data_IF_050617413281
#
_entry.id   IF_050617413281
#
_cell.length_a   1.000
_cell.length_b   1.000
_cell.length_c   1.000
_cell.angle_alpha   90.00
_cell.angle_beta   90.00
_cell.angle_gamma   90.00
#
_symmetry.space_group_name_H-M   'P 1'
#
loop_
_entity.id
_entity.type
_entity.pdbx_description
1 polymer ?
#
# COMPACT_ATOMS: atom_id res chain seq x y z
N UNK A 1 14.65 56.16 -22.69
CA UNK A 1 14.94 54.90 -22.62
C UNK A 1 14.18 53.50 -22.24
N UNK A 2 14.02 52.83 -23.05
CA UNK A 2 13.46 51.31 -23.22
C UNK A 2 12.56 51.01 -22.14
N UNK A 3 11.03 50.75 -22.87
CA UNK A 3 10.52 49.57 -23.83
C UNK A 3 10.42 48.48 -22.78
N UNK A 4 9.26 47.76 -22.09
CA UNK A 4 8.60 46.64 -22.29
C UNK A 4 7.11 46.54 -21.80
N UNK A 5 6.01 46.08 -22.45
CA UNK A 5 5.06 45.82 -22.18
C UNK A 5 4.95 44.02 -22.15
N UNK A 6 4.22 43.75 -20.84
CA UNK A 6 3.20 42.50 -20.35
C UNK A 6 2.06 42.08 -20.75
N UNK A 7 1.93 41.96 -22.51
CA UNK A 7 0.53 41.23 -22.51
C UNK A 7 0.47 39.79 -22.15
N UNK A 8 -0.58 39.47 -20.96
CA UNK A 8 -0.86 38.24 -20.42
C UNK A 8 -1.25 37.18 -22.07
N UNK A 9 -0.53 36.54 -22.52
CA UNK A 9 -0.81 35.45 -23.42
C UNK A 9 -1.40 34.17 -22.99
N UNK A 10 -2.68 33.97 -22.97
CA UNK A 10 -3.54 32.92 -22.61
C UNK A 10 -2.91 32.28 -23.65
N UNK A 11 -1.93 31.23 -23.35
CA UNK A 11 -1.65 30.07 -24.31
C UNK A 11 -2.93 28.65 -24.06
N UNK A 12 -4.33 29.33 -24.91
CA UNK A 12 -4.97 27.71 -25.48
C UNK A 12 -3.95 26.59 -26.16
N UNK A 13 -3.62 25.27 -25.07
CA UNK A 13 -3.36 24.51 -26.21
C UNK A 13 -4.23 23.61 -26.87
N UNK A 14 -4.18 24.37 -28.07
CA UNK A 14 -5.19 23.58 -28.86
C UNK A 14 -4.73 22.37 -29.57
N UNK A 15 -4.57 21.51 -28.45
CA UNK A 15 -4.04 19.82 -29.50
C UNK A 15 -5.03 19.92 -30.48
N UNK A 16 -4.15 20.37 -31.63
CA UNK A 16 -4.45 20.03 -33.17
C UNK A 16 -4.00 18.31 -33.10
N UNK A 17 -5.21 17.39 -33.49
CA UNK A 17 -5.30 16.10 -33.59
C UNK A 17 -4.38 16.11 -35.22
N UNK A 18 -3.08 16.13 -34.81
CA UNK A 18 -2.74 15.58 -36.76
C UNK A 18 -3.18 14.13 -36.47
N UNK A 19 -4.02 14.18 -37.53
CA UNK A 19 -4.03 12.04 -38.33
C UNK A 19 -2.67 11.58 -38.17
N UNK A 20 -1.89 11.51 -37.69
CA UNK A 20 -1.21 10.38 -38.03
C UNK A 20 -1.22 9.41 -39.05
N UNK A 21 -0.41 9.69 -40.25
CA UNK A 21 -0.71 8.97 -40.82
C UNK A 21 -0.58 7.34 -40.54
N UNK A 22 -1.88 6.42 -40.81
CA UNK A 22 -1.97 5.63 -40.43
C UNK A 22 -0.48 4.28 -41.24
N UNK A 23 0.09 3.89 -40.42
CA UNK A 23 0.90 2.94 -40.83
C UNK A 23 0.24 2.06 -40.89
N UNK A 24 0.35 1.16 -41.87
CA UNK A 24 -0.52 0.19 -42.24
C UNK A 24 -0.68 -0.68 -41.17
N UNK A 25 -1.82 -0.95 -40.61
CA UNK A 25 -2.73 -2.20 -39.77
C UNK A 25 -1.80 -3.53 -40.13
N UNK A 26 -1.15 -4.40 -39.17
CA UNK A 26 -0.95 -5.67 -39.77
C UNK A 26 -1.58 -6.46 -40.54
N UNK A 27 -1.84 -7.30 -41.52
CA UNK A 27 -2.77 -8.07 -42.61
C UNK A 27 -2.40 -9.49 -41.35
N UNK A 28 -4.06 -9.84 -41.45
CA UNK A 28 -4.13 -11.25 -40.72
C UNK A 28 -3.07 -12.25 -40.96
N UNK A 29 -2.60 -12.59 -42.21
CA UNK A 29 -1.42 -13.29 -42.10
C UNK A 29 0.04 -13.21 -41.57
N UNK A 30 0.16 -11.85 -41.23
CA UNK A 30 1.42 -11.14 -40.63
C UNK A 30 0.89 -11.64 -39.05
N UNK A 31 -0.09 -11.30 -38.71
CA UNK A 31 -0.56 -11.30 -36.80
C UNK A 31 -0.10 -12.80 -36.80
N UNK A 32 -0.87 -13.87 -37.50
CA UNK A 32 -0.63 -15.39 -37.34
C UNK A 32 0.94 -15.92 -37.42
N UNK A 33 1.79 -15.43 -38.77
CA UNK A 33 3.01 -15.58 -38.59
C UNK A 33 3.65 -15.17 -36.89
N UNK A 34 3.58 -13.96 -37.22
CA UNK A 34 4.35 -13.63 -35.59
C UNK A 34 3.90 -14.32 -34.95
N UNK A 35 2.35 -14.86 -34.07
CA UNK A 35 2.30 -15.67 -33.19
C UNK A 35 3.25 -16.91 -33.30
N UNK A 36 3.26 -17.85 -34.56
CA UNK A 36 4.08 -18.61 -34.55
C UNK A 36 5.27 -18.41 -34.22
N UNK A 37 6.15 -17.68 -34.68
CA UNK A 37 7.47 -17.11 -34.59
C UNK A 37 7.66 -16.97 -33.12
N UNK A 38 6.74 -16.52 -32.65
CA UNK A 38 6.86 -15.69 -30.91
C UNK A 38 6.37 -17.32 -30.03
N UNK A 39 5.64 -18.13 -30.52
CA UNK A 39 5.12 -19.08 -29.56
C UNK A 39 5.99 -20.33 -29.91
N UNK A 40 6.74 -20.77 -29.27
CA UNK A 40 6.95 -22.13 -29.11
C UNK A 40 6.22 -23.08 -28.97
N UNK A 41 6.54 -24.60 -29.15
CA UNK A 41 6.09 -25.27 -28.32
C UNK A 41 5.85 -25.97 -26.75
N UNK A 42 4.88 -25.45 -26.13
CA UNK A 42 4.64 -25.28 -24.79
C UNK A 42 5.25 -23.86 -23.88
N UNK A 43 5.15 -22.81 -25.37
CA UNK A 43 5.31 -21.38 -24.29
C UNK A 43 4.10 -21.36 -24.13
N UNK A 44 4.13 -20.50 -22.66
CA UNK A 44 2.86 -19.80 -22.29
C UNK A 44 3.03 -18.72 -22.34
N UNK A 45 3.81 -17.72 -22.61
CA UNK A 45 3.98 -16.22 -22.66
C UNK A 45 4.44 -15.63 -24.12
N UNK A 46 3.17 -14.70 -24.60
CA UNK A 46 3.09 -14.15 -25.80
C UNK A 46 3.88 -12.71 -25.52
N UNK A 47 4.68 -12.77 -26.22
CA UNK A 47 4.75 -10.97 -26.43
C UNK A 47 4.45 -10.06 -27.23
N UNK A 48 4.32 -9.33 -27.51
CA UNK A 48 3.73 -8.40 -28.79
C UNK A 48 4.41 -7.15 -28.43
N UNK A 49 4.94 -6.72 -29.32
CA UNK A 49 6.19 -5.54 -29.50
C UNK A 49 5.52 -4.41 -30.73
N UNK A 50 5.07 -5.00 -31.74
CA UNK A 50 4.30 -4.29 -32.68
C UNK A 50 3.69 -3.31 -32.73
N UNK A 51 4.00 -2.14 -32.65
CA UNK A 51 2.92 -1.39 -33.20
C UNK A 51 2.14 -0.73 -33.67
N UNK A 52 2.32 -1.35 -34.87
CA UNK A 52 0.93 -1.53 -35.43
C UNK A 52 -0.41 -2.45 -35.63
N UNK A 53 -0.05 -3.19 -34.20
CA UNK A 53 -1.41 -4.43 -34.31
C UNK A 53 -2.44 -3.92 -34.16
N UNK A 54 -2.75 -2.60 -33.50
CA UNK A 54 -4.01 -1.77 -33.21
C UNK A 54 -4.88 -2.97 -32.83
N UNK A 55 -6.36 -2.86 -32.53
CA UNK A 55 -7.62 -3.12 -32.53
C UNK A 55 -7.81 -4.29 -33.56
N UNK A 56 -7.44 -4.17 -34.78
CA UNK A 56 -7.59 -4.91 -35.89
C UNK A 56 -7.23 -6.09 -36.02
N UNK A 57 -5.55 -5.68 -35.79
CA UNK A 57 -4.60 -7.39 -35.36
C UNK A 57 -4.87 -7.67 -33.99
N UNK A 58 -5.23 -6.79 -33.05
CA UNK A 58 -5.63 -7.64 -31.84
C UNK A 58 -6.62 -8.43 -31.85
N UNK A 59 -8.04 -8.19 -32.72
CA UNK A 59 -8.58 -8.79 -32.96
C UNK A 59 -8.63 -10.35 -33.87
N UNK A 60 -7.49 -10.44 -34.73
CA UNK A 60 -6.83 -11.43 -35.60
C UNK A 60 -6.69 -12.33 -34.31
N UNK A 61 -5.46 -11.81 -33.63
CA UNK A 61 -4.88 -12.51 -32.68
C UNK A 61 -5.83 -13.39 -31.49
N UNK A 62 -6.73 -12.36 -30.89
CA UNK A 62 -7.88 -13.31 -30.52
C UNK A 62 -8.79 -14.03 -30.90
N UNK A 63 -8.90 -14.45 -32.14
CA UNK A 63 -9.48 -15.70 -32.77
C UNK A 63 -8.73 -16.74 -33.09
N UNK A 64 -7.30 -16.47 -33.05
CA UNK A 64 -6.06 -17.60 -33.12
C UNK A 64 -6.26 -18.68 -32.49
N UNK A 65 -6.35 -20.17 -32.80
CA UNK A 65 -6.34 -21.52 -31.98
C UNK A 65 -4.97 -21.40 -31.35
N UNK A 66 -3.95 -20.81 -31.90
CA UNK A 66 -2.28 -20.69 -31.63
C UNK A 66 -2.47 -20.09 -29.94
N UNK A 67 -3.19 -19.61 -29.58
CA UNK A 67 -2.99 -18.53 -28.09
C UNK A 67 -3.75 -19.28 -27.20
N UNK A 68 -4.42 -20.37 -27.03
CA UNK A 68 -4.99 -21.57 -26.57
C UNK A 68 -4.06 -21.75 -24.98
N UNK A 69 -2.73 -21.88 -25.20
CA UNK A 69 -1.91 -22.08 -24.30
C UNK A 69 -1.48 -21.08 -23.80
N UNK A 70 -1.36 -19.87 -23.93
CA UNK A 70 -1.08 -18.43 -23.54
C UNK A 70 -1.56 -18.30 -22.36
N UNK A 71 -0.78 -18.30 -20.84
CA UNK A 71 -1.33 -17.80 -19.69
C UNK A 71 -0.88 -16.28 -19.54
N UNK A 72 0.45 -15.73 -20.22
CA UNK A 72 0.62 -14.58 -19.63
C UNK A 72 0.91 -13.97 -21.09
N UNK A 73 0.20 -12.88 -21.29
CA UNK A 73 0.21 -11.80 -22.32
C UNK A 73 0.54 -10.24 -22.08
N UNK A 74 1.54 -10.19 -23.21
CA UNK A 74 2.00 -8.51 -23.12
C UNK A 74 1.82 -8.06 -24.04
N UNK A 75 1.30 -6.79 -24.11
CA UNK A 75 0.78 -5.94 -25.48
C UNK A 75 1.40 -4.66 -24.94
N UNK A 76 2.72 -4.07 -24.82
CA UNK A 76 3.13 -3.10 -24.64
C UNK A 76 3.26 -2.09 -25.97
N UNK A 77 2.66 -0.88 -25.65
CA UNK A 77 2.15 -0.04 -26.92
C UNK A 77 2.36 -0.16 -28.25
N UNK A 78 0.93 -1.05 -28.25
CA UNK A 78 0.62 -2.03 -29.97
C UNK A 78 -0.48 -1.04 -30.45
N UNK A 79 -0.91 -0.02 -29.92
CA UNK A 79 -2.01 1.20 -30.26
C UNK A 79 -3.41 0.66 -30.19
N UNK A 80 -3.70 -0.30 -28.89
CA UNK A 80 -5.10 -0.77 -28.98
C UNK A 80 -5.92 0.46 -27.78
N UNK A 81 -7.21 0.30 -28.17
CA UNK A 81 -8.57 1.23 -27.63
C UNK A 81 -9.13 0.01 -26.75
N UNK A 82 -10.40 0.20 -26.41
CA UNK A 82 -11.32 -0.27 -25.45
C UNK A 82 -11.57 -1.24 -26.87
N UNK A 83 -12.01 -1.44 -27.60
CA UNK A 83 -12.01 -2.07 -29.27
C UNK A 83 -11.42 -3.61 -29.09
N UNK A 84 -10.06 -3.05 -29.28
CA UNK A 84 -8.93 -4.14 -29.14
C UNK A 84 -9.43 -5.03 -27.73
N UNK A 85 -9.86 -4.73 -26.63
CA UNK A 85 -9.80 -5.27 -25.45
C UNK A 85 -11.42 -6.01 -25.55
N UNK A 86 -12.41 -5.48 -25.88
CA UNK A 86 -13.69 -5.97 -26.22
C UNK A 86 -13.21 -7.47 -27.12
N UNK A 87 -12.10 -7.35 -27.83
CA UNK A 87 -11.82 -8.63 -29.12
C UNK A 87 -11.13 -9.33 -27.87
N UNK A 88 -10.38 -9.04 -27.00
CA UNK A 88 -9.89 -10.36 -26.75
C UNK A 88 -10.61 -11.12 -25.53
N UNK A 89 -11.59 -9.87 -25.09
CA UNK A 89 -12.53 -10.44 -23.67
C UNK A 89 -13.89 -11.84 -24.69
N UNK A 90 -13.99 -11.46 -25.80
CA UNK A 90 -14.99 -12.26 -26.70
C UNK A 90 -14.03 -13.55 -27.09
N UNK A 91 -11.97 -13.68 -26.61
CA UNK A 91 -11.90 -14.53 -26.96
C UNK A 91 -12.06 -16.14 -26.98
N UNK A 92 -12.15 -16.97 -27.66
CA UNK A 92 -12.78 -18.29 -27.51
C UNK A 92 -11.36 -19.48 -27.02
N UNK A 93 -10.30 -18.51 -26.86
CA UNK A 93 -9.02 -19.43 -26.99
C UNK A 93 -8.06 -19.03 -25.88
N UNK A 94 -8.22 -17.41 -25.62
CA UNK A 94 -7.54 -16.85 -24.03
C UNK A 94 -8.51 -17.29 -23.10
N UNK A 95 -8.82 -18.13 -22.34
CA UNK A 95 -9.62 -18.77 -21.17
C UNK A 95 -8.27 -19.38 -20.30
N UNK A 96 -6.98 -19.63 -21.16
CA UNK A 96 -6.11 -19.73 -19.97
C UNK A 96 -5.34 -18.52 -18.92
N UNK A 97 -5.38 -17.57 -19.82
CA UNK A 97 -4.74 -16.24 -18.87
C UNK A 97 -5.00 -16.08 -17.60
N UNK A 98 -3.81 -15.82 -17.15
CA UNK A 98 -3.27 -15.89 -15.80
C UNK A 98 -2.79 -14.19 -15.99
N UNK A 99 -1.97 -13.92 -16.53
CA UNK A 99 -1.64 -12.42 -16.52
C UNK A 99 -1.48 -11.59 -17.91
N UNK A 100 -2.14 -10.23 -17.57
CA UNK A 100 -2.40 -9.11 -18.73
C UNK A 100 -1.51 -7.85 -18.85
N UNK A 101 -1.12 -7.76 -19.37
CA UNK A 101 -0.08 -6.52 -19.45
C UNK A 101 -0.61 -5.77 -20.62
N UNK A 102 -1.09 -4.60 -20.51
CA UNK A 102 -1.68 -3.45 -21.43
C UNK A 102 -0.98 -2.22 -21.39
N UNK A 103 0.73 -2.14 -20.89
CA UNK A 103 1.06 -0.70 -20.65
C UNK A 103 1.15 0.00 -21.70
N UNK A 104 0.75 1.56 -21.82
CA UNK A 104 0.93 2.75 -22.51
C UNK A 104 -0.30 1.96 -23.79
N UNK A 105 -1.34 1.78 -23.73
CA UNK A 105 -2.23 1.88 -24.75
C UNK A 105 -3.31 2.87 -24.57
N UNK A 106 -4.51 3.08 -24.91
CA UNK A 106 -5.53 3.91 -24.76
C UNK A 106 -6.88 3.37 -24.53
N UNK A 107 -6.72 2.69 -23.76
CA UNK A 107 -7.56 1.67 -22.42
C UNK A 107 -8.21 3.00 -22.03
N UNK A 108 -9.53 2.80 -21.99
CA UNK A 108 -10.30 3.89 -21.03
C UNK A 108 -11.02 3.63 -20.00
N UNK A 109 -12.16 3.85 -18.99
CA UNK A 109 -12.97 2.95 -18.21
C UNK A 109 -13.68 2.05 -18.52
N UNK A 110 -14.22 1.73 -20.09
CA UNK A 110 -15.12 1.21 -20.83
C UNK A 110 -14.23 0.02 -21.10
N UNK A 111 -13.34 -0.08 -21.63
CA UNK A 111 -12.15 -1.14 -21.91
C UNK A 111 -11.98 -2.11 -20.07
N UNK A 112 -11.49 -1.03 -19.49
CA UNK A 112 -11.58 -1.95 -17.71
C UNK A 112 -12.90 -2.22 -17.84
N UNK A 113 -14.45 -1.96 -17.91
CA UNK A 113 -15.45 -2.64 -18.02
C UNK A 113 -15.90 -3.62 -18.60
N UNK A 114 -15.30 -3.70 -19.47
CA UNK A 114 -15.21 -5.12 -20.22
C UNK A 114 -14.58 -5.65 -19.71
N UNK A 115 -13.08 -5.68 -19.19
CA UNK A 115 -11.99 -6.59 -18.73
C UNK A 115 -12.97 -6.98 -17.59
N UNK A 116 -13.18 -6.09 -16.25
CA UNK A 116 -14.26 -6.47 -15.16
C UNK A 116 -15.57 -7.28 -15.18
N UNK A 117 -16.35 -7.40 -16.88
CA UNK A 117 -17.41 -8.44 -16.52
C UNK A 117 -16.68 -9.77 -17.94
N UNK A 118 -15.57 -9.75 -18.23
CA UNK A 118 -15.24 -10.51 -18.96
C UNK A 118 -15.22 -12.25 -18.17
N UNK A 119 -15.90 -13.27 -18.85
CA UNK A 119 -15.41 -14.77 -17.82
C UNK A 119 -13.99 -14.97 -18.81
N UNK A 120 -13.28 -14.37 -20.06
CA UNK A 120 -12.24 -15.19 -20.52
C UNK A 120 -10.95 -14.72 -19.60
N UNK A 121 -11.43 -13.29 -18.79
CA UNK A 121 -10.03 -13.07 -17.95
C UNK A 121 -10.27 -13.43 -16.09
N UNK A 122 -11.32 -14.39 -16.07
CA UNK A 122 -11.80 -15.34 -14.54
C UNK A 122 -10.42 -15.88 -14.16
N UNK A 123 -9.46 -16.30 -15.14
CA UNK A 123 -8.53 -16.54 -14.20
C UNK A 123 -6.90 -15.60 -13.86
N UNK A 124 -7.52 -13.97 -14.45
CA UNK A 124 -6.45 -13.24 -14.31
C UNK A 124 -6.01 -13.14 -12.57
N UNK A 125 -5.00 -13.69 -12.20
CA UNK A 125 -3.62 -13.05 -11.53
C UNK A 125 -3.40 -11.57 -11.01
N UNK A 126 -2.88 -11.54 -12.45
CA UNK A 126 -1.96 -9.96 -12.90
C UNK A 126 -2.35 -9.02 -13.87
N UNK A 127 -2.96 -8.46 -13.40
CA UNK A 127 -3.23 -7.50 -14.69
C UNK A 127 -2.74 -5.58 -14.39
N UNK A 128 -1.79 -5.33 -15.28
CA UNK A 128 -1.60 -4.56 -15.44
C UNK A 128 -1.78 -3.30 -16.86
N UNK A 129 -2.75 -2.16 -15.96
CA UNK A 129 -2.81 -1.37 -17.05
C UNK A 129 -2.10 0.03 -16.75
N UNK A 130 -1.18 0.18 -16.63
CA UNK A 130 -0.27 0.99 -16.58
C UNK A 130 -0.12 2.03 -17.55
N UNK A 131 -0.20 3.23 -17.76
CA UNK A 131 -0.10 4.26 -18.69
C UNK A 131 -1.14 4.22 -19.77
N UNK A 132 -2.28 4.32 -19.16
CA UNK A 132 -3.59 4.57 -19.76
C UNK A 132 -4.25 5.35 -19.22
N UNK A 133 -5.72 5.29 -19.52
CA UNK A 133 -7.09 6.66 -19.55
C UNK A 133 -7.74 6.13 -18.23
N UNK A 134 -7.47 5.45 -17.58
CA UNK A 134 -8.53 4.85 -16.35
C UNK A 134 -8.66 5.90 -15.23
N UNK A 135 -9.87 5.91 -15.04
CA UNK A 135 -10.53 6.90 -13.75
C UNK A 135 -10.86 6.22 -12.80
N UNK A 136 -11.45 7.13 -11.95
CA UNK A 136 -11.98 6.45 -10.87
C UNK A 136 -13.08 5.36 -10.98
N UNK A 137 -13.76 5.60 -12.03
CA UNK A 137 -14.29 4.63 -12.71
C UNK A 137 -14.63 3.53 -13.26
N UNK A 138 -13.56 3.23 -14.19
CA UNK A 138 -12.62 2.09 -14.29
C UNK A 138 -12.23 1.22 -12.57
N UNK A 139 -11.28 1.62 -11.89
CA UNK A 139 -11.12 1.40 -10.78
C UNK A 139 -12.25 1.12 -9.78
N UNK A 140 -13.05 1.79 -10.01
CA UNK A 140 -14.59 1.17 -9.48
C UNK A 140 -15.15 -0.33 -10.01
N UNK A 141 -15.04 -0.42 -11.28
CA UNK A 141 -15.54 -1.11 -12.52
C UNK A 141 -14.32 -2.28 -11.73
N UNK A 142 -13.26 -2.75 -11.53
CA UNK A 142 -12.22 -3.33 -11.08
C UNK A 142 -13.00 -3.98 -9.40
N UNK A 143 -12.42 -3.17 -8.69
CA UNK A 143 -13.77 -3.40 -7.47
C UNK A 143 -14.31 -4.02 -7.28
N UNK A 144 -15.49 -4.35 -7.94
CA UNK A 144 -16.91 -4.60 -8.12
C UNK A 144 -16.62 -5.68 -8.82
N UNK A 145 -15.65 -6.10 -9.71
CA UNK A 145 -15.78 -6.74 -10.68
C UNK A 145 -16.13 -8.39 -10.00
N UNK A 146 -16.78 -9.32 -10.28
CA UNK A 146 -17.25 -10.84 -10.10
C UNK A 146 -16.36 -11.72 -10.55
N UNK A 147 -15.49 -11.34 -11.83
CA UNK A 147 -14.76 -12.30 -12.51
C UNK A 147 -13.52 -12.69 -11.95
N UNK A 148 -12.93 -11.07 -11.45
CA UNK A 148 -11.57 -10.67 -11.14
C UNK A 148 -11.02 -11.05 -10.13
N UNK A 149 -11.73 -11.81 -8.94
CA UNK A 149 -11.63 -12.48 -7.64
C UNK A 149 -10.31 -12.80 -7.64
N UNK A 150 -9.83 -13.61 -8.74
CA UNK A 150 -8.07 -14.11 -8.47
C UNK A 150 -7.34 -12.97 -8.68
N UNK A 151 -7.39 -12.04 -8.33
CA UNK A 151 -6.56 -11.29 -8.60
C UNK A 151 -5.36 -10.49 -7.69
N UNK A 152 -4.39 -10.94 -8.13
CA UNK A 152 -3.22 -11.36 -6.81
C UNK A 152 -2.34 -9.50 -6.74
N UNK A 153 -2.40 -8.48 -8.26
CA UNK A 153 -1.35 -7.99 -8.10
C UNK A 153 -2.04 -7.02 -9.89
N UNK A 154 -2.54 -5.73 -9.10
CA UNK A 154 -3.35 -4.80 -9.89
C UNK A 154 -1.93 -3.31 -10.42
N UNK A 155 -1.49 -3.05 -11.51
CA UNK A 155 -1.10 -2.12 -12.20
C UNK A 155 -1.63 -0.96 -12.43
N UNK A 156 -1.78 0.36 -11.94
CA UNK A 156 -2.85 1.42 -12.36
C UNK A 156 -2.14 2.84 -12.40
N UNK A 157 -0.42 2.31 -12.40
CA UNK A 157 0.62 3.78 -12.51
C UNK A 157 -0.33 4.61 -13.51
N UNK A 158 0.39 5.65 -13.53
CA UNK A 158 0.06 7.03 -14.74
C UNK A 158 -1.19 6.92 -15.23
N UNK A 159 -2.25 6.68 -14.59
CA UNK A 159 -3.70 6.66 -14.66
C UNK A 159 -4.56 8.08 -14.29
N UNK A 160 -5.82 8.25 -14.18
CA UNK A 160 -6.42 9.52 -13.69
C UNK A 160 -7.23 9.37 -12.73
N UNK A 161 -6.89 8.61 -11.82
CA UNK A 161 -7.59 7.73 -10.62
C UNK A 161 -7.32 8.59 -9.54
N UNK A 162 -8.38 9.37 -8.78
CA UNK A 162 -8.37 9.88 -7.76
C UNK A 162 -8.57 9.83 -6.20
N UNK A 163 -8.37 10.48 -5.43
CA UNK A 163 -9.15 9.47 -3.68
C UNK A 163 -10.16 8.24 -3.98
N UNK A 164 -11.78 8.91 -4.64
CA UNK A 164 -12.90 7.91 -4.45
C UNK A 164 -11.97 6.16 -5.05
N UNK A 165 -11.84 6.31 -6.44
CA UNK A 165 -10.91 4.98 -7.38
C UNK A 165 -9.85 4.18 -5.82
N UNK A 166 -8.79 4.87 -5.73
CA UNK A 166 -8.12 4.37 -4.79
C UNK A 166 -8.93 3.70 -3.48
N UNK A 167 -10.29 4.33 -3.49
CA UNK A 167 -10.54 3.88 -1.48
C UNK A 167 -11.68 2.84 -2.51
N UNK A 168 -12.45 2.42 -3.51
CA UNK A 168 -13.33 1.74 -3.80
C UNK A 168 -11.97 0.37 -4.38
N UNK A 169 -10.62 0.76 -4.74
CA UNK A 169 -9.98 -0.68 -4.64
C UNK A 169 -9.43 -1.09 -3.18
N UNK A 170 -9.22 -0.20 -2.53
CA UNK A 170 -8.28 -0.62 -1.36
C UNK A 170 -9.31 -1.50 -0.37
N UNK A 171 -10.90 -1.03 -0.46
CA UNK A 171 -12.05 -1.69 0.28
C UNK A 171 -12.84 -2.64 -0.34
N UNK A 172 -12.21 -2.91 -1.98
CA UNK A 172 -12.84 -4.45 -2.22
C UNK A 172 -12.88 -5.47 -1.44
N UNK A 173 -14.18 -5.78 -1.44
CA UNK A 173 -14.54 -7.11 -0.33
C UNK A 173 -14.41 -8.10 -1.68
N UNK A 174 -14.63 -8.07 -3.22
CA UNK A 174 -14.39 -9.10 -4.13
C UNK A 174 -13.23 -9.93 -4.81
N UNK A 175 -12.38 -8.65 -4.39
CA UNK A 175 -10.83 -8.73 -4.97
C UNK A 175 -9.95 -9.25 -3.41
N UNK A 176 -10.56 -10.56 -2.84
CA UNK A 176 -9.96 -11.27 -1.57
C UNK A 176 -8.33 -11.54 -1.83
N UNK A 177 -8.02 -11.70 -3.15
CA UNK A 177 -6.75 -12.72 -3.50
C UNK A 177 -5.52 -11.31 -3.53
N UNK A 178 -6.15 -9.74 -3.83
CA UNK A 178 -5.47 -9.10 -3.80
C UNK A 178 -4.81 -8.50 -3.22
N UNK A 179 -3.42 -8.58 -2.78
CA UNK A 179 -1.79 -8.22 -2.10
C UNK A 179 -0.94 -7.00 -2.34
N UNK A 180 -1.32 -6.15 -4.10
CA UNK A 180 -0.44 -5.31 -4.21
C UNK A 180 -1.78 -4.60 -5.59
N UNK A 181 -1.50 -3.14 -5.24
CA UNK A 181 -1.96 -2.50 -5.75
C UNK A 181 -0.87 -1.02 -5.96
N UNK A 182 -0.36 -0.59 -7.18
CA UNK A 182 0.48 0.10 -8.00
C UNK A 182 -0.60 1.31 -8.55
N UNK A 183 -0.42 2.29 -7.88
CA UNK A 183 -1.25 3.72 -8.10
C UNK A 183 -0.74 4.66 -8.29
N UNK A 184 1.11 5.03 -8.28
CA UNK A 184 1.81 6.06 -8.39
C UNK A 184 1.75 6.72 -9.55
N UNK A 185 1.95 8.12 -9.44
CA UNK A 185 1.15 8.78 -10.88
C UNK A 185 0.20 9.13 -11.38
N UNK A 186 -1.02 8.81 -10.50
CA UNK A 186 -2.31 9.36 -10.28
C UNK A 186 -2.51 10.56 -9.52
N UNK A 187 -3.56 11.65 -9.78
CA UNK A 187 -3.72 12.22 -8.97
C UNK A 187 -4.87 12.14 -7.97
N UNK A 188 -4.24 11.19 -7.22
CA UNK A 188 -5.07 10.78 -5.49
C UNK A 188 -4.90 12.04 -4.53
N UNK A 189 -5.69 12.47 -4.34
CA UNK A 189 -5.96 13.22 -2.80
C UNK A 189 -5.31 12.87 -1.47
N UNK A 190 -5.36 13.71 -0.69
CA UNK A 190 -5.20 12.90 0.52
C UNK A 190 -5.34 11.64 1.27
N UNK A 191 -7.18 11.47 1.36
CA UNK A 191 -8.09 10.56 1.54
C UNK A 191 -7.33 9.44 0.89
N UNK A 192 -7.52 9.48 -0.19
CA UNK A 192 -6.92 8.43 -0.83
C UNK A 192 -5.39 7.63 -1.07
N UNK A 193 -4.70 8.87 -0.69
CA UNK A 193 -3.33 8.52 -0.02
C UNK A 193 -3.55 7.63 0.90
N UNK A 194 -4.05 7.87 2.35
CA UNK A 194 -3.94 7.51 3.28
C UNK A 194 -4.52 5.85 3.37
N UNK A 195 -5.88 5.54 2.21
CA UNK A 195 -6.64 4.21 2.03
C UNK A 195 -5.45 3.33 1.50
N UNK A 196 -4.93 4.24 0.37
CA UNK A 196 -3.71 3.32 -0.14
C UNK A 196 -2.31 2.57 0.78
N UNK A 197 -2.08 3.69 1.36
CA UNK A 197 -0.94 3.69 2.29
C UNK A 197 -1.39 2.47 3.76
N UNK A 198 -2.80 2.11 4.05
CA UNK A 198 -3.64 1.86 4.90
C UNK A 198 -3.25 0.22 4.68
N UNK A 199 -3.74 -0.07 3.03
CA UNK A 199 -3.88 -1.22 2.51
C UNK A 199 -2.15 -1.68 2.08
N UNK A 200 -1.38 -1.47 2.30
CA UNK A 200 0.09 -1.63 1.88
C UNK A 200 0.69 -2.09 3.10
N UNK A 201 0.11 -1.23 4.10
CA UNK A 201 0.45 -1.44 5.57
C UNK A 201 0.09 -3.34 6.59
N UNK A 202 -1.55 -2.98 5.82
CA UNK A 202 -2.36 -4.25 6.25
C UNK A 202 -1.32 -5.49 5.50
N UNK A 203 -1.18 -5.30 4.02
CA UNK A 203 -0.86 -6.50 3.57
C UNK A 203 0.67 -6.69 4.06
N UNK A 204 1.61 -5.95 4.40
CA UNK A 204 2.68 -5.94 4.73
C UNK A 204 2.65 -6.65 6.36
N UNK A 205 2.03 -6.10 6.93
CA UNK A 205 1.24 -6.85 8.80
C UNK A 205 1.08 -8.57 8.30
N UNK A 206 0.12 -8.73 7.03
CA UNK A 206 -0.09 -9.92 6.59
C UNK A 206 1.03 -10.85 6.54
N UNK A 207 1.76 -10.02 5.80
CA UNK A 207 3.30 -10.60 5.36
C UNK A 207 3.98 -11.41 6.47
N UNK A 208 4.32 -10.06 7.45
CA UNK A 208 4.94 -10.45 8.75
C UNK A 208 4.51 -11.51 9.54
N UNK A 209 3.36 -11.32 9.66
CA UNK A 209 2.38 -12.44 10.16
C UNK A 209 2.68 -13.74 9.73
N UNK A 210 2.45 -14.22 8.80
CA UNK A 210 2.54 -15.45 7.23
C UNK A 210 3.98 -16.23 7.92
N UNK A 211 4.59 -15.13 7.97
CA UNK A 211 6.68 -15.40 7.88
C UNK A 211 6.85 -15.39 9.66
N UNK A 212 5.97 -15.39 10.45
CA UNK A 212 6.13 -15.79 12.46
C UNK A 212 6.99 -14.17 12.20
N UNK A 213 6.91 -13.31 11.97
CA UNK A 213 8.21 -11.90 12.57
C UNK A 213 6.87 -10.52 12.74
N UNK A 214 5.80 -10.72 12.83
CA UNK A 214 5.04 -9.79 13.68
C UNK A 214 5.68 -8.72 14.49
N UNK A 215 6.98 -8.99 15.26
CA UNK A 215 7.97 -8.45 16.12
C UNK A 215 8.46 -7.45 15.61
N UNK A 216 9.04 -7.97 14.45
CA UNK A 216 9.54 -6.77 13.32
C UNK A 216 8.97 -5.32 12.91
N UNK A 217 7.79 -5.13 13.49
CA UNK A 217 6.92 -4.49 12.47
C UNK A 217 7.61 -2.82 13.10
N UNK A 218 8.19 -2.59 13.92
CA UNK A 218 9.09 -1.38 13.94
C UNK A 218 10.36 -1.19 13.12
N UNK A 219 10.96 -2.29 12.27
CA UNK A 219 11.17 -1.82 11.18
C UNK A 219 11.75 -0.77 10.08
N UNK A 220 10.47 -0.63 10.26
CA UNK A 220 10.10 -0.19 8.27
C UNK A 220 9.38 1.07 8.58
N UNK A 221 9.67 2.35 9.79
CA UNK A 221 9.05 3.60 10.03
C UNK A 221 8.20 3.95 9.78
N UNK A 222 7.01 3.48 10.65
CA UNK A 222 5.65 3.46 9.98
C UNK A 222 4.84 4.45 10.64
N UNK A 223 5.25 5.55 11.58
CA UNK A 223 4.45 6.55 11.94
C UNK A 223 3.71 6.37 12.68
N UNK A 224 3.21 7.60 13.11
CA UNK A 224 1.64 7.22 14.20
C UNK A 224 0.42 6.69 13.25
N UNK A 225 0.16 6.94 12.23
CA UNK A 225 -0.92 6.53 11.39
C UNK A 225 -0.37 4.90 11.25
N UNK A 226 0.65 4.09 11.12
CA UNK A 226 1.54 3.24 11.06
C UNK A 226 0.55 2.50 11.97
N UNK A 227 1.17 2.41 13.46
CA UNK A 227 0.88 2.21 14.81
C UNK A 227 -1.27 2.14 14.92
N UNK A 228 -1.70 3.65 14.36
CA UNK A 228 -3.05 2.99 14.30
C UNK A 228 -3.35 2.22 13.28
N UNK A 229 -2.95 1.82 12.23
CA UNK A 229 -3.35 0.35 11.33
C UNK A 229 -3.16 -0.57 12.05
N UNK A 230 -2.13 -0.65 12.43
CA UNK A 230 -1.35 -2.26 13.62
C UNK A 230 -2.46 -2.12 14.54
N UNK A 231 -2.55 -1.40 15.19
CA UNK A 231 -4.29 -1.49 16.24
C UNK A 231 -5.02 -2.05 15.86
N UNK A 232 -5.42 -1.73 14.25
CA UNK A 232 -6.33 -2.26 13.76
C UNK A 232 -6.05 -3.66 13.25
N UNK A 233 -4.99 -3.98 12.82
CA UNK A 233 -4.48 -5.68 12.33
C UNK A 233 -5.13 -6.98 13.39
N UNK A 234 -5.80 -8.13 12.87
CA UNK A 234 -6.47 -8.49 13.63
C UNK A 234 -5.54 -9.55 14.53
N UNK A 235 -4.24 -9.97 14.34
CA UNK A 235 -3.67 -10.23 15.45
C UNK A 235 -2.45 -9.78 15.86
N UNK A 236 -2.80 -8.55 16.45
CA UNK A 236 -1.97 -7.56 17.17
C UNK A 236 -2.11 -7.96 18.80
N UNK A 237 -3.09 -8.69 18.71
CA UNK A 237 -3.22 -9.42 20.01
C UNK A 237 -1.92 -10.75 20.30
N UNK A 238 -1.31 -11.00 19.37
CA UNK A 238 -0.44 -12.12 19.11
C UNK A 238 0.67 -11.16 19.94
N UNK A 239 0.64 -10.15 19.65
CA UNK A 239 2.09 -9.49 20.84
C UNK A 239 2.51 -9.43 21.97
N UNK A 240 3.91 -10.16 22.34
CA UNK A 240 4.29 -10.07 23.58
C UNK A 240 5.69 -8.77 23.46
N UNK A 241 6.32 -8.81 22.49
CA UNK A 241 6.99 -7.80 22.50
C UNK A 241 6.63 -7.31 20.56
N UNK A 242 6.90 -5.47 21.38
CA UNK A 242 6.67 -4.29 20.78
C UNK A 242 7.82 -3.60 20.02
N UNK A 243 8.50 -3.62 19.23
CA UNK A 243 9.73 -2.42 18.85
C UNK A 243 9.27 -1.47 18.57
N UNK A 244 8.92 -0.21 18.47
CA UNK A 244 8.81 0.46 17.63
C UNK A 244 9.70 1.46 17.57
N UNK A 245 10.91 1.79 18.28
CA UNK A 245 12.28 2.46 17.84
C UNK A 245 12.31 2.91 16.52
N UNK A 246 12.17 4.35 17.17
CA UNK A 246 12.78 5.37 15.81
C UNK A 246 12.19 5.33 14.79
N UNK A 247 10.49 5.04 15.06
CA UNK A 247 9.69 5.10 14.50
C UNK A 247 9.03 6.48 14.10
N UNK A 248 9.19 7.77 14.09
CA UNK A 248 8.71 8.79 14.45
C UNK A 248 7.63 9.59 14.90
N UNK A 249 7.48 8.83 16.19
CA UNK A 249 6.48 8.36 16.65
C UNK A 249 5.86 9.87 17.25
N UNK A 250 4.53 10.43 17.72
CA UNK A 250 4.53 11.60 18.90
C UNK A 250 3.61 10.93 19.64
N UNK A 251 3.00 11.79 20.63
CA UNK A 251 2.18 11.03 21.79
C UNK A 251 0.53 11.00 21.12
N UNK A 252 0.81 10.75 20.06
CA UNK A 252 -1.17 10.25 19.14
C UNK A 252 -0.85 9.28 19.34
N UNK A 253 0.17 8.73 18.22
CA UNK A 253 0.41 6.87 18.88
C UNK A 253 0.75 6.07 20.17
N UNK A 254 1.04 6.98 21.10
CA UNK A 254 1.06 5.96 22.35
C UNK A 254 -0.14 6.41 23.09
N UNK A 255 -0.53 7.25 23.14
CA UNK A 255 -1.89 7.49 23.46
C UNK A 255 -2.96 6.37 23.27
N UNK A 256 -2.89 6.22 21.16
CA UNK A 256 -3.83 4.98 20.68
C UNK A 256 -3.28 3.86 21.20
N UNK A 257 -1.81 3.52 22.00
CA UNK A 257 -1.14 2.52 22.16
C UNK A 257 -2.25 1.75 23.64
N UNK A 258 -1.87 2.74 24.43
CA UNK A 258 -2.23 2.91 25.88
C UNK A 258 -3.65 2.86 26.11
N UNK A 259 -4.31 2.77 25.31
CA UNK A 259 -5.87 3.18 24.94
C UNK A 259 -6.85 1.21 24.47
N UNK A 260 -5.59 1.38 23.80
CA UNK A 260 -6.10 -0.37 22.77
C UNK A 260 -6.11 -1.57 23.86
N UNK A 261 -7.17 -1.65 23.52
CA UNK A 261 -7.69 -3.18 24.42
C UNK A 261 -7.13 -4.84 23.85
N UNK A 262 -6.39 -4.51 22.76
CA UNK A 262 -6.15 -5.70 21.66
C UNK A 262 -5.01 -5.83 22.38
N UNK A 263 -3.86 -5.37 22.66
CA UNK A 263 -2.49 -5.12 23.29
C UNK A 263 -2.14 -5.88 24.79
N UNK A 264 -3.07 -6.41 25.27
CA UNK A 264 -3.08 -6.64 26.74
C UNK A 264 -2.03 -8.14 27.63
N UNK A 265 -1.31 -8.75 26.57
CA UNK A 265 -0.58 -9.44 26.07
C UNK A 265 0.91 -8.72 26.28
N UNK A 266 1.29 -7.45 26.27
CA UNK A 266 2.09 -6.83 25.80
C UNK A 266 3.18 -7.40 27.22
N UNK A 267 4.67 -7.89 26.55
CA UNK A 267 5.36 -7.79 28.15
C UNK A 267 6.56 -6.86 27.72
N UNK A 268 7.16 -6.70 26.68
CA UNK A 268 8.11 -5.59 26.34
C UNK A 268 7.71 -3.82 25.35
N UNK A 269 7.65 -3.08 25.56
CA UNK A 269 7.84 -1.62 24.59
C UNK A 269 8.57 -1.08 24.41
N UNK A 270 9.28 -1.31 23.24
CA UNK A 270 10.19 0.08 22.79
C UNK A 270 9.99 0.99 22.30
N UNK A 271 9.94 2.37 22.86
CA UNK A 271 9.30 3.77 22.02
C UNK A 271 10.68 4.35 22.13
N UNK A 272 12.03 3.92 22.20
CA UNK A 272 13.08 4.61 22.17
C UNK A 272 13.18 5.59 20.82
N UNK A 273 13.73 6.39 20.93
CA UNK A 273 14.13 7.48 19.58
C UNK A 273 13.13 7.53 18.86
N UNK A 274 12.27 8.63 19.80
CA UNK A 274 10.55 9.02 19.18
C UNK A 274 10.44 10.52 19.63
N UNK A 275 9.49 11.17 19.35
CA UNK A 275 9.13 12.80 19.53
C UNK A 275 7.71 11.99 20.68
N UNK A 276 8.13 11.32 21.69
CA UNK A 276 6.97 11.43 23.17
C UNK A 276 7.37 11.91 24.14
N UNK A 277 6.09 12.58 24.79
CA UNK A 277 6.47 14.20 25.29
C UNK A 277 5.82 13.58 26.94
N UNK A 278 5.44 14.48 27.53
CA UNK A 278 4.89 13.72 28.94
C UNK A 278 3.54 13.62 29.09
N UNK A 279 2.96 14.03 27.77
CA UNK A 279 1.23 13.84 27.44
C UNK A 279 1.58 12.16 27.10
N UNK A 280 2.32 11.98 26.45
CA UNK A 280 2.54 10.60 26.24
C UNK A 280 3.23 9.68 27.10
N UNK A 281 3.89 9.76 28.10
CA UNK A 281 4.05 9.26 29.28
C UNK A 281 3.51 9.18 30.61
N UNK A 282 2.35 9.76 30.49
CA UNK A 282 0.77 9.80 31.79
C UNK A 282 0.04 9.17 30.92
N UNK A 283 0.35 9.15 29.80
CA UNK A 283 -0.79 8.05 28.53
C UNK A 283 -0.64 6.48 29.02
N UNK A 284 0.77 6.11 28.56
CA UNK A 284 1.41 4.94 29.33
C UNK A 284 1.35 4.96 30.90
N UNK A 285 0.92 5.59 31.71
CA UNK A 285 1.36 5.96 33.30
C UNK A 285 -0.13 5.02 33.78
N UNK A 286 -1.35 5.86 32.99
CA UNK A 286 -2.77 5.55 32.96
C UNK A 286 -3.48 4.66 32.18
N UNK A 287 -2.57 3.60 31.69
CA UNK A 287 -3.20 2.57 30.80
C UNK A 287 -3.45 1.13 31.82
N UNK A 288 -4.43 0.68 31.70
CA UNK A 288 -5.08 -0.34 31.92
C UNK A 288 -4.99 -1.76 31.01
N UNK A 289 -4.04 -1.37 29.94
CA UNK A 289 -3.83 -2.70 28.85
C UNK A 289 -2.19 -2.82 29.00
N UNK A 290 -1.38 -2.44 30.07
CA UNK A 290 -0.20 -2.44 29.76
C UNK A 290 0.34 -2.88 31.69
N UNK A 291 -0.34 -3.46 31.73
CA UNK A 291 -0.43 -3.98 33.26
C UNK A 291 0.22 -4.90 33.57
N UNK A 292 0.75 -5.67 31.92
CA UNK A 292 1.58 -6.89 32.20
C UNK A 292 3.14 -6.49 31.79
N UNK A 293 3.15 -5.22 31.06
CA UNK A 293 4.54 -4.94 30.99
C UNK A 293 5.63 -4.69 32.12
N UNK A 294 6.76 -5.38 31.63
CA UNK A 294 7.70 -5.95 32.28
C UNK A 294 9.25 -4.86 31.97
N UNK A 295 9.56 -5.10 30.65
CA UNK A 295 10.09 -3.94 29.97
C UNK A 295 9.17 -2.69 29.33
N UNK A 296 10.10 -1.36 29.54
CA UNK A 296 9.65 -0.11 28.94
C UNK A 296 10.73 0.56 28.76
N UNK A 297 11.29 0.57 26.91
CA UNK A 297 12.03 1.44 26.82
C UNK A 297 11.65 2.63 26.51
N UNK A 298 12.16 4.10 26.79
CA UNK A 298 11.46 5.73 26.15
C UNK A 298 12.85 6.24 26.60
N UNK A 299 14.18 6.17 26.14
CA UNK A 299 14.97 6.56 25.80
C UNK A 299 15.11 7.45 24.63
N UNK A 300 16.03 8.55 24.52
CA UNK A 300 15.86 9.73 23.63
C UNK A 300 14.11 9.76 23.03
N UNK A 301 13.81 10.99 24.13
CA UNK A 301 12.24 11.36 23.86
C UNK A 301 12.38 12.93 24.58
N UNK A 302 11.18 13.83 24.69
CA UNK A 302 11.12 14.74 25.41
C UNK A 302 10.44 14.64 26.48
N UNK A 303 10.43 13.77 27.01
CA UNK A 303 9.52 13.46 28.72
C UNK A 303 10.37 14.82 29.27
N UNK A 304 9.82 15.22 30.11
CA UNK A 304 10.51 15.97 31.29
C UNK A 304 9.89 15.11 32.78
N UNK A 305 9.87 16.24 33.97
CA UNK A 305 9.22 16.03 35.34
C UNK A 305 8.01 15.49 35.85
N UNK A 306 7.46 16.09 34.67
CA UNK A 306 5.87 15.77 34.50
C UNK A 306 5.38 14.24 34.16
N UNK A 307 6.02 13.84 32.77
CA UNK A 307 6.04 12.26 32.90
C UNK A 307 6.65 11.77 33.34
N UNK A 308 7.98 11.73 33.97
CA UNK A 308 8.28 10.73 34.59
C UNK A 308 8.13 10.46 35.97
N UNK A 309 7.17 11.90 36.68
CA UNK A 309 6.22 11.74 38.09
C UNK A 309 5.03 10.68 37.71
N UNK A 310 4.30 10.74 36.57
CA UNK A 310 3.32 10.11 36.27
C UNK A 310 3.53 8.43 36.30
N UNK A 311 4.68 8.07 35.61
CA UNK A 311 5.52 6.67 35.37
C UNK A 311 5.93 6.23 37.36
N UNK A 312 6.55 7.20 37.58
CA UNK A 312 6.72 6.55 38.85
C UNK A 312 5.41 6.37 40.28
N UNK A 313 4.54 7.23 39.52
CA UNK A 313 3.32 7.22 40.97
C UNK A 313 1.98 6.03 40.09
N UNK A 314 2.56 5.28 38.97
CA UNK A 314 1.44 4.57 38.52
C UNK A 314 1.85 2.64 39.23
N UNK A 315 0.52 2.47 39.44
CA UNK A 315 0.08 1.32 40.38
C UNK A 315 -0.25 0.66 38.61
N UNK A 316 -0.25 0.69 37.84
CA UNK A 316 -0.91 0.41 36.40
C UNK A 316 0.76 0.08 36.25
N UNK A 317 1.97 0.42 36.16
CA UNK A 317 3.40 0.07 36.03
C UNK A 317 4.00 -0.84 37.24
N UNK A 318 3.81 -1.25 38.08
CA UNK A 318 4.20 -2.05 39.04
C UNK A 318 4.95 -3.23 38.90
N UNK A 319 4.82 -3.64 37.79
CA UNK A 319 5.39 -5.03 37.03
C UNK A 319 6.71 -4.89 36.35
N UNK A 320 7.09 -3.19 35.91
CA UNK A 320 8.23 -3.27 35.51
C UNK A 320 9.43 -3.60 36.39
N UNK A 321 10.14 -4.53 35.53
CA UNK A 321 11.59 -5.34 35.53
C UNK A 321 12.86 -4.18 35.11
N UNK A 322 12.44 -3.60 34.24
CA UNK A 322 12.97 -2.36 33.39
C UNK A 322 12.59 -1.65 32.80
N UNK A 323 12.99 -0.34 33.19
CA UNK A 323 12.26 1.28 32.89
C UNK A 323 13.63 2.24 32.43
N UNK A 324 13.71 2.56 31.21
CA UNK A 324 14.76 3.35 30.29
C UNK A 324 14.35 4.27 30.19
N UNK A 325 14.93 5.44 30.71
CA UNK A 325 14.51 7.01 30.40
C UNK A 325 15.32 7.85 29.97
N UNK A 326 16.20 7.04 29.89
CA UNK A 326 17.79 8.06 29.61
C UNK A 326 17.75 9.20 28.51
N UNK A 327 18.15 10.72 28.49
CA UNK A 327 18.70 11.21 26.85
C UNK A 327 16.67 11.94 27.00
N UNK A 328 16.96 12.15 27.88
CA UNK A 328 15.44 12.62 28.39
C UNK A 328 15.11 14.13 28.63
N UNK A 329 14.20 14.79 29.18
CA UNK A 329 13.99 15.87 29.82
C UNK A 329 13.47 16.39 31.30
N UNK A 330 14.42 15.11 31.80
CA UNK A 330 14.11 14.87 33.11
C UNK A 330 14.88 15.40 34.07
N UNK A 331 14.63 16.56 35.05
CA UNK A 331 14.89 17.11 35.90
C UNK A 331 15.22 16.83 37.28
N UNK A 332 15.30 17.53 38.33
CA UNK A 332 15.42 16.99 39.86
C UNK A 332 14.13 16.73 40.12
N UNK A 333 13.36 17.14 40.34
CA UNK A 333 12.04 16.46 40.46
C UNK A 333 11.58 15.15 40.13
N UNK A 334 11.57 14.92 38.69
CA UNK A 334 11.42 13.82 38.19
C UNK A 334 12.09 12.72 38.57
N UNK A 335 13.96 12.86 38.33
CA UNK A 335 14.36 11.73 38.96
C UNK A 335 14.47 11.67 40.48
N UNK A 336 13.53 12.70 41.23
CA UNK A 336 13.22 12.05 42.64
C UNK A 336 12.15 11.48 42.63
N UNK A 337 11.37 11.76 42.05
CA UNK A 337 10.17 10.93 41.82
C UNK A 337 10.29 9.53 41.73
N UNK A 338 11.43 9.63 40.42
CA UNK A 338 11.29 7.79 40.50
C UNK A 338 12.24 6.98 41.18
N UNK A 339 13.16 7.80 42.05
CA UNK A 339 14.10 7.15 42.98
C UNK A 339 13.31 7.05 44.46
N UNK A 340 11.78 7.78 44.67
CA UNK A 340 10.85 7.83 45.58
C UNK A 340 9.74 6.71 45.69
N UNK A 341 9.43 6.32 44.27
CA UNK A 341 8.53 5.33 43.91
C UNK A 341 7.98 3.72 44.90
N UNK A 342 6.64 4.35 45.03
CA UNK A 342 6.36 3.45 46.09
C UNK A 342 5.78 1.89 44.46
N UNK A 343 5.76 2.47 43.77
CA UNK A 343 5.00 1.54 42.72
C UNK A 343 6.23 0.34 42.04
N UNK A 344 6.82 1.18 41.98
CA UNK A 344 8.30 0.57 40.95
C UNK A 344 9.03 -0.17 41.71
N UNK A 345 8.66 -0.97 41.99
CA UNK A 345 9.10 -1.49 43.32
C UNK A 345 10.57 -3.54 42.75
N UNK A 346 9.72 -3.68 41.26
CA UNK A 346 10.13 -4.95 40.89
C UNK A 346 11.23 -4.04 39.71
N UNK A 347 11.92 -2.72 40.05
CA UNK A 347 12.99 -2.91 38.72
C UNK A 347 14.27 -3.52 39.15
N UNK A 348 15.00 -4.17 38.59
CA UNK A 348 16.42 -4.87 39.01
C UNK A 348 17.27 -4.15 38.21
N UNK A 349 17.41 -3.07 36.99
CA UNK A 349 18.42 -1.81 36.70
C UNK A 349 17.89 -0.74 37.79
N UNK A 350 18.32 -0.19 38.00
CA UNK A 350 18.39 1.29 38.43
C UNK A 350 17.82 2.11 37.36
N UNK A 351 16.75 3.24 37.40
CA UNK A 351 16.68 4.54 36.27
C UNK A 351 18.44 5.50 36.06
N UNK A 352 19.09 4.78 35.84
CA UNK A 352 20.90 5.65 35.86
C UNK A 352 20.67 6.23 34.42
N UNK A 353 21.07 7.04 34.61
CA UNK A 353 21.25 7.74 33.26
C UNK A 353 20.84 9.51 33.01
N UNK A 354 20.91 10.60 34.10
CA UNK A 354 20.86 11.54 33.89
C UNK A 354 21.57 12.06 34.48
N UNK A 355 22.81 11.86 33.12
CA UNK A 355 23.87 12.64 33.03
C UNK A 355 23.63 13.77 31.61
#
# INVERSE_FOLDING_TARGET
>A
MFIFRGRVLILIFLYVFTLGATSGAMSETAVEKYIQKKLKRNDKVLRINEKNLGDSGLAVLAQSPLVRSVATLVLYKVNISDEGIRALAESPNLKSLEALYLEHNFITDKGVEIISNSGTFSNLKILNLHHNQVTDVGAKAIADSDTLTQLTELNLNYNLINGPGAVELTHSKKLRQLHSIELAYNPIEKSGKQAWKRFQLMEWFKDLHRNNRLNQVGEAMIGDFGVMVLLDFPFVSELETLDLKNNSLTDEAVIALSQSKKIKSLVSLNLSENNVTDAGAQALARSENLERLKVLNLNFNRIGDVGAKAIAESPRLANLESLKLGQNKIGVEGARALNESENLKNLIHPVFGFY
#
